data_IF_606404056858
#
_entry.id   IF_606404056858
#
_cell.length_a   1.000
_cell.length_b   1.000
_cell.length_c   1.000
_cell.angle_alpha   90.00
_cell.angle_beta   90.00
_cell.angle_gamma   90.00
#
_symmetry.space_group_name_H-M   'P 1'
#
loop_
_entity.id
_entity.type
_entity.pdbx_description
1 polymer ?
#
# COMPACT_ATOMS: atom_id res chain seq x y z
N UNK A 1 -3.13 -14.92 20.29
CA UNK A 1 -4.84 -14.88 20.16
C UNK A 1 -4.88 -14.54 18.25
N UNK A 2 -5.84 -15.57 18.00
CA UNK A 2 -6.35 -15.15 16.52
C UNK A 2 -7.08 -14.66 16.42
N UNK A 3 -7.21 -13.31 16.19
CA UNK A 3 -8.39 -12.33 16.00
C UNK A 3 -9.00 -12.65 14.43
N UNK A 4 -10.39 -13.35 14.56
CA UNK A 4 -11.04 -13.45 13.59
C UNK A 4 -12.41 -11.90 13.11
N UNK A 5 -11.82 -11.20 12.79
CA UNK A 5 -12.09 -9.90 12.29
C UNK A 5 -13.54 -9.92 10.57
N UNK A 6 -14.45 -9.33 10.82
CA UNK A 6 -15.00 -9.02 9.04
C UNK A 6 -15.43 -8.10 9.50
N UNK A 7 -15.18 -7.14 8.26
CA UNK A 7 -15.89 -5.91 8.20
C UNK A 7 -16.69 -5.57 6.74
N UNK A 8 -17.84 -6.24 6.45
CA UNK A 8 -18.78 -6.78 5.23
C UNK A 8 -20.16 -5.72 5.14
N UNK A 9 -19.64 -5.48 3.68
CA UNK A 9 -21.12 -3.86 3.64
C UNK A 9 -20.93 -3.15 3.83
N UNK A 10 -19.91 -2.37 4.40
CA UNK A 10 -20.36 -1.05 4.94
C UNK A 10 -19.77 0.18 3.91
N UNK A 11 -20.24 0.95 4.18
CA UNK A 11 -20.13 2.31 3.13
C UNK A 11 -19.32 3.53 4.16
N UNK A 12 -18.42 3.25 3.99
CA UNK A 12 -17.30 4.44 4.40
C UNK A 12 -17.31 5.84 3.54
N UNK A 13 -17.55 7.38 3.72
CA UNK A 13 -17.73 8.60 2.48
C UNK A 13 -17.18 9.54 3.69
N UNK A 14 -16.48 10.14 3.32
CA UNK A 14 -16.04 11.28 3.41
C UNK A 14 -16.30 12.67 2.79
N UNK A 15 -17.04 13.79 2.83
CA UNK A 15 -17.05 14.71 1.92
C UNK A 15 -16.76 15.46 1.41
N UNK A 16 -16.32 15.82 0.48
CA UNK A 16 -15.41 16.91 -0.29
C UNK A 16 -15.75 17.98 -0.42
N UNK A 17 -17.07 18.30 -0.22
CA UNK A 17 -17.60 19.69 -0.52
C UNK A 17 -18.55 19.85 0.42
N UNK A 18 -19.25 20.63 0.71
CA UNK A 18 -18.14 22.33 1.10
C UNK A 18 -16.92 22.29 1.22
N UNK A 19 -16.36 21.47 2.31
CA UNK A 19 -15.80 21.44 2.99
C UNK A 19 -15.32 20.26 3.11
N UNK A 20 -13.88 19.79 2.68
CA UNK A 20 -13.16 18.65 2.80
C UNK A 20 -12.52 17.81 4.04
N UNK A 21 -12.84 17.24 4.08
CA UNK A 21 -12.75 16.80 5.76
C UNK A 21 -10.79 16.28 5.46
N UNK A 22 -10.23 16.62 6.20
CA UNK A 22 -8.62 16.66 6.31
C UNK A 22 -8.78 15.08 6.97
N UNK A 23 -7.52 14.04 6.26
CA UNK A 23 -7.14 12.90 7.82
C UNK A 23 -8.36 11.92 7.48
N UNK A 24 -8.73 11.62 6.61
CA UNK A 24 -10.36 10.69 6.84
C UNK A 24 -9.71 9.32 6.04
N UNK A 25 -9.01 8.74 6.43
CA UNK A 25 -8.65 7.44 6.07
C UNK A 25 -10.65 6.22 6.52
N UNK A 26 -10.35 5.63 5.88
CA UNK A 26 -11.85 5.02 5.55
C UNK A 26 -11.50 3.76 7.07
N UNK A 27 -9.83 2.71 6.78
CA UNK A 27 -10.05 2.08 7.28
C UNK A 27 -8.49 1.69 7.89
N UNK A 28 -8.10 1.99 9.22
CA UNK A 28 -6.83 1.95 9.85
C UNK A 28 -6.97 0.63 10.51
N UNK A 29 -6.24 -0.30 9.74
CA UNK A 29 -5.99 -1.87 10.63
C UNK A 29 -3.97 -1.79 11.26
N UNK A 30 -4.64 -1.77 12.45
CA UNK A 30 -2.93 -1.34 13.68
C UNK A 30 -2.86 -2.65 14.09
N UNK A 31 -2.21 -3.32 13.81
CA UNK A 31 -1.39 -5.06 14.43
C UNK A 31 -2.43 -6.02 14.77
N UNK A 32 -3.24 -6.06 13.48
CA UNK A 32 -4.09 -6.97 13.28
C UNK A 32 -3.55 -8.04 12.36
N UNK A 33 -4.48 -9.25 13.14
CA UNK A 33 -4.59 -10.17 12.07
C UNK A 33 -5.78 -11.22 11.81
N UNK A 34 -5.86 -12.21 10.75
CA UNK A 34 -6.78 -12.58 10.38
C UNK A 34 -8.42 -11.84 10.05
N UNK A 35 -7.99 -10.71 9.35
CA UNK A 35 -8.99 -9.98 8.87
C UNK A 35 -9.45 -9.97 7.41
N UNK A 36 -10.80 -9.46 7.37
CA UNK A 36 -11.69 -9.45 6.03
C UNK A 36 -12.51 -8.34 5.85
N UNK A 37 -12.33 -7.92 4.63
CA UNK A 37 -12.88 -6.67 4.36
C UNK A 37 -13.73 -6.95 3.39
N UNK A 38 -14.44 -6.88 2.88
CA UNK A 38 -15.65 -7.37 1.62
C UNK A 38 -16.68 -6.54 1.33
N UNK A 39 -16.91 -6.47 0.59
CA UNK A 39 -18.57 -5.50 -0.28
C UNK A 39 -18.94 -4.50 0.16
N UNK A 40 -17.92 -4.18 0.61
CA UNK A 40 -17.29 -2.19 1.45
C UNK A 40 -17.52 -1.38 -0.43
N UNK A 41 -18.54 0.12 -0.21
CA UNK A 41 -17.62 0.87 -0.76
C UNK A 41 -17.10 2.07 0.16
N UNK A 42 -15.86 2.73 0.10
CA UNK A 42 -14.56 3.32 -0.09
C UNK A 42 -14.78 4.62 -0.68
N UNK A 43 -15.06 5.82 0.11
CA UNK A 43 -15.24 7.15 -1.15
C UNK A 43 -14.65 8.28 0.71
N UNK A 44 -13.13 8.22 0.57
CA UNK A 44 -12.61 8.94 1.37
C UNK A 44 -11.52 9.96 1.01
N UNK A 45 -11.10 11.06 1.71
CA UNK A 45 -10.42 12.45 1.37
C UNK A 45 -9.08 11.86 2.06
N UNK A 46 -8.68 10.59 2.59
CA UNK A 46 -7.06 10.14 2.66
C UNK A 46 -7.50 8.83 1.96
N UNK A 47 -6.37 7.62 2.82
CA UNK A 47 -5.87 6.16 2.33
C UNK A 47 -7.31 5.22 2.54
N UNK A 48 -8.16 4.51 1.68
CA UNK A 48 -9.02 3.81 1.52
C UNK A 48 -8.66 2.42 2.74
N UNK A 49 -7.64 1.96 2.30
CA UNK A 49 -6.74 1.06 3.89
C UNK A 49 -5.27 0.80 4.07
N UNK A 50 -5.38 1.83 5.58
CA UNK A 50 -3.74 2.04 5.89
C UNK A 50 -3.75 0.77 7.01
N UNK A 51 -2.53 -0.02 6.57
CA UNK A 51 -1.76 -0.87 7.82
C UNK A 51 -0.45 0.01 8.47
N UNK A 52 -1.08 -0.59 9.87
CA UNK A 52 -0.18 0.71 10.87
C UNK A 52 0.67 -0.34 11.38
N UNK A 53 0.83 0.05 12.64
CA UNK A 53 1.43 -1.09 13.68
C UNK A 53 2.97 -0.65 14.16
N UNK A 54 3.32 0.94 14.37
CA UNK A 54 4.19 1.13 15.10
C UNK A 54 4.98 2.09 14.26
N UNK A 55 5.64 3.31 14.94
CA UNK A 55 6.35 4.48 14.54
C UNK A 55 7.81 4.50 15.33
N UNK A 56 9.02 5.29 14.49
CA UNK A 56 9.93 5.63 15.14
C UNK A 56 11.02 4.51 14.93
N UNK A 57 12.17 5.68 15.42
CA UNK A 57 13.77 4.69 15.08
C UNK A 57 13.81 3.23 16.45
N UNK A 58 12.96 3.00 17.39
CA UNK A 58 12.55 2.46 18.35
C UNK A 58 11.37 1.57 18.01
N UNK A 59 10.64 1.60 17.27
CA UNK A 59 9.58 0.96 16.48
C UNK A 59 9.80 -0.83 16.98
N UNK A 60 10.79 -1.39 16.65
CA UNK A 60 11.54 -2.94 16.74
C UNK A 60 11.48 -3.36 18.13
N UNK A 61 11.95 -2.47 19.32
CA UNK A 61 11.83 -2.56 20.36
C UNK A 61 10.73 -2.53 21.44
N UNK A 62 9.74 -1.95 20.67
CA UNK A 62 8.27 -1.63 21.25
C UNK A 62 6.98 -2.72 21.61
N UNK A 63 7.04 -3.20 22.57
CA UNK A 63 6.47 -4.62 22.68
C UNK A 63 4.54 -4.28 22.49
N UNK A 64 4.43 -3.10 22.12
CA UNK A 64 3.23 -2.65 21.80
C UNK A 64 2.80 -2.33 20.53
N UNK A 65 4.02 -2.42 19.37
CA UNK A 65 4.36 -2.45 18.10
C UNK A 65 3.97 -4.01 17.94
N UNK A 66 3.65 -4.13 16.08
CA UNK A 66 3.39 -5.45 15.94
C UNK A 66 3.38 -5.27 14.43
N UNK A 67 2.81 -7.13 14.00
CA UNK A 67 2.63 -6.73 12.26
C UNK A 67 0.80 -7.03 11.97
N UNK A 68 0.49 -6.76 10.61
CA UNK A 68 -0.36 -6.91 10.49
C UNK A 68 -0.24 -8.22 9.34
N UNK A 69 -1.12 -9.16 9.48
CA UNK A 69 -0.62 -10.10 8.55
C UNK A 69 -2.14 -11.24 8.44
N UNK A 70 -2.17 -11.62 7.00
CA UNK A 70 -3.59 -12.89 7.01
C UNK A 70 -4.31 -11.22 6.83
N UNK A 71 -4.74 -10.49 6.07
CA UNK A 71 -5.69 -9.35 5.49
C UNK A 71 -5.89 -9.86 4.49
N UNK A 72 -7.29 -10.24 4.32
CA UNK A 72 -7.93 -10.24 2.74
C UNK A 72 -8.94 -9.12 2.25
N UNK A 73 -8.48 -7.97 1.45
CA UNK A 73 -9.43 -7.03 0.86
C UNK A 73 -10.39 -7.74 -0.59
N UNK A 74 -11.54 -7.38 -0.58
CA UNK A 74 -12.13 -8.41 -1.54
C UNK A 74 -13.46 -7.48 -2.18
N UNK A 75 -14.16 -7.86 -3.50
CA UNK A 75 -15.01 -7.36 -3.90
C UNK A 75 -15.79 -5.99 -3.05
N UNK A 76 -14.82 -4.86 -3.22
CA UNK A 76 -14.80 -3.35 -2.53
C UNK A 76 -15.01 -2.67 -3.93
N UNK A 77 -15.80 -1.64 -3.58
CA UNK A 77 -15.23 -0.44 -4.93
C UNK A 77 -15.20 0.64 -3.81
N UNK A 78 -13.81 1.56 -4.67
CA UNK A 78 -13.00 2.19 -4.05
C UNK A 78 -13.52 3.58 -4.62
N UNK A 79 -14.38 4.53 -4.18
CA UNK A 79 -14.60 5.95 -4.81
C UNK A 79 -13.04 6.67 -4.85
N UNK A 80 -13.29 8.21 -4.53
CA UNK A 80 -12.24 8.46 -4.52
C UNK A 80 -11.36 8.01 -2.69
N UNK A 81 -10.04 7.89 -3.17
CA UNK A 81 -8.93 7.75 -2.47
C UNK A 81 -7.95 8.43 -2.32
N UNK A 82 -6.62 8.82 -1.15
CA UNK A 82 -5.47 8.55 -1.70
C UNK A 82 -4.43 7.80 -2.01
N UNK A 83 -5.08 6.49 -1.53
CA UNK A 83 -4.49 5.06 -1.79
C UNK A 83 -5.54 3.80 -1.59
N UNK A 84 -5.33 2.72 -2.68
CA UNK A 84 -6.46 1.96 -2.32
C UNK A 84 -5.70 0.40 -1.21
N UNK A 85 -4.60 1.18 -1.42
CA UNK A 85 -3.35 0.25 -0.26
C UNK A 85 -2.51 0.69 0.35
N UNK A 86 -2.35 1.15 1.27
CA UNK A 86 -0.82 1.71 1.86
C UNK A 86 -0.50 0.79 3.10
N UNK A 87 1.22 0.64 2.70
CA UNK A 87 1.44 0.00 4.25
C UNK A 87 2.10 1.48 4.69
N UNK A 88 2.08 2.14 5.91
CA UNK A 88 2.74 2.46 6.62
C UNK A 88 1.66 4.14 7.15
N UNK A 89 1.96 4.91 7.26
CA UNK A 89 3.41 5.25 7.13
C UNK A 89 3.64 4.50 8.79
N UNK A 90 3.03 4.61 9.56
CA UNK A 90 3.15 4.15 11.50
C UNK A 90 3.21 2.63 11.26
N UNK A 91 4.25 2.05 10.41
CA UNK A 91 3.88 0.49 10.46
C UNK A 91 5.15 -0.20 10.29
N UNK A 92 5.11 -1.18 11.02
CA UNK A 92 6.90 -2.13 11.19
C UNK A 92 6.64 -3.32 10.22
N UNK A 93 5.89 -4.18 10.22
CA UNK A 93 6.05 -5.16 9.57
C UNK A 93 3.90 -5.72 8.74
N UNK A 94 4.06 -5.99 7.64
CA UNK A 94 2.90 -5.76 6.77
C UNK A 94 3.03 -7.20 6.14
N UNK A 95 2.62 -8.44 6.22
CA UNK A 95 2.74 -9.60 5.67
C UNK A 95 1.43 -10.71 4.98
N UNK A 96 1.68 -11.31 4.15
CA UNK A 96 0.53 -12.19 3.56
C UNK A 96 -1.07 -11.32 3.49
N UNK A 97 -0.86 -10.06 2.86
CA UNK A 97 -1.95 -9.24 2.96
C UNK A 97 -2.45 -9.39 0.99
N UNK A 98 -3.68 -9.27 0.85
CA UNK A 98 -4.22 -9.28 -0.52
C UNK A 98 -5.18 -8.39 -0.61
N UNK A 99 -5.28 -7.67 -1.56
CA UNK A 99 -6.43 -6.88 -2.35
C UNK A 99 -6.55 -7.45 -3.64
N UNK A 100 -8.10 -8.07 -3.35
CA UNK A 100 -8.58 -8.52 -5.03
C UNK A 100 -9.85 -7.98 -5.06
N UNK A 101 -10.17 -8.10 -6.67
CA UNK A 101 -12.01 -8.11 -6.93
C UNK A 101 -12.37 -6.75 -6.75
N UNK A 102 -11.22 -5.16 -7.09
CA UNK A 102 -11.51 -3.97 -6.67
C UNK A 102 -11.72 -3.33 -7.90
N UNK A 103 -13.13 -2.41 -7.86
CA UNK A 103 -13.26 -1.50 -8.71
C UNK A 103 -12.95 -0.16 -8.24
N UNK A 104 -12.03 0.20 -8.76
CA UNK A 104 -11.28 1.59 -8.59
C UNK A 104 -12.38 2.64 -9.70
N UNK A 105 -13.06 3.72 -8.13
CA UNK A 105 -13.51 4.72 -9.63
C UNK A 105 -12.41 6.15 -9.67
N UNK A 106 -12.03 6.51 -8.57
CA UNK A 106 -10.62 6.97 -8.91
C UNK A 106 -9.85 6.70 -7.92
N UNK A 107 -8.42 6.94 -7.62
CA UNK A 107 -7.86 6.89 -6.81
C UNK A 107 -6.53 8.08 -6.93
N UNK A 108 -5.50 7.87 -6.21
CA UNK A 108 -4.36 8.83 -6.57
C UNK A 108 -3.34 7.80 -6.60
N UNK A 109 -3.29 6.61 -5.39
CA UNK A 109 -2.64 5.40 -5.96
C UNK A 109 -3.33 4.36 -5.46
N UNK A 110 -2.96 3.00 -6.45
CA UNK A 110 -3.22 1.80 -6.10
C UNK A 110 -2.41 1.10 -5.12
N UNK A 111 -1.09 1.24 -4.93
CA UNK A 111 -0.64 0.35 -4.33
C UNK A 111 1.03 1.56 -3.60
N UNK A 112 0.43 1.78 -2.33
CA UNK A 112 1.39 2.79 -1.83
C UNK A 112 2.45 2.19 -0.55
N UNK A 113 3.59 2.18 -0.72
CA UNK A 113 4.62 1.50 0.34
C UNK A 113 5.71 3.07 1.09
N UNK A 114 4.74 3.41 1.83
CA UNK A 114 5.38 4.58 2.44
C UNK A 114 6.81 4.09 3.71
N UNK A 115 8.11 4.61 2.64
CA UNK A 115 8.94 4.05 3.14
C UNK A 115 9.51 5.25 4.67
N UNK A 116 9.63 4.88 5.54
CA UNK A 116 10.22 5.63 6.27
C UNK A 116 11.69 5.62 6.74
N UNK A 117 12.57 6.70 6.98
CA UNK A 117 13.86 6.87 7.25
C UNK A 117 14.24 6.31 8.64
N UNK A 118 13.07 6.31 9.29
CA UNK A 118 13.21 6.41 10.94
C UNK A 118 12.48 5.25 11.63
N UNK A 119 12.00 4.71 10.80
CA UNK A 119 11.44 3.40 11.46
C UNK A 119 11.56 2.23 10.49
N UNK A 120 12.36 1.50 11.22
CA UNK A 120 12.49 -0.48 10.61
C UNK A 120 11.25 -0.71 10.20
N UNK A 121 11.14 -1.27 8.96
CA UNK A 121 10.09 -1.44 8.04
C UNK A 121 10.20 -2.90 7.53
N UNK A 122 9.34 -3.74 7.48
CA UNK A 122 9.01 -4.96 6.61
C UNK A 122 8.02 -4.89 5.77
N UNK A 123 7.92 -4.86 4.28
CA UNK A 123 6.76 -5.09 3.87
C UNK A 123 6.61 -5.97 2.76
N UNK A 124 6.24 -7.40 3.15
CA UNK A 124 6.17 -8.54 2.58
C UNK A 124 5.17 -9.36 1.98
N UNK A 125 5.15 -10.26 0.80
CA UNK A 125 4.27 -11.24 0.47
C UNK A 125 2.81 -10.49 0.62
N UNK A 126 3.05 -9.32 -0.26
CA UNK A 126 1.72 -8.78 -0.56
C UNK A 126 0.94 -8.66 -2.22
N UNK A 127 0.04 -9.05 -2.51
CA UNK A 127 -0.47 -9.39 -3.66
C UNK A 127 -1.67 -8.22 -3.72
N UNK A 128 -1.90 -7.91 -5.04
CA UNK A 128 -2.85 -6.90 -6.12
C UNK A 128 -2.99 -7.90 -6.76
N UNK A 129 -4.52 -7.88 -6.83
CA UNK A 129 -5.06 -8.83 -8.28
C UNK A 129 -6.63 -8.56 -8.67
N UNK A 130 -7.06 -8.91 -9.95
CA UNK A 130 -8.13 -8.22 -10.50
C UNK A 130 -8.80 -6.82 -9.93
N UNK A 131 -7.96 -6.10 -10.29
CA UNK A 131 -8.10 -4.81 -10.02
C UNK A 131 -8.56 -3.84 -11.45
N UNK A 132 -9.38 -3.38 -11.42
CA UNK A 132 -9.69 -2.40 -13.02
C UNK A 132 -10.27 -1.39 -12.29
N UNK A 133 -10.03 0.27 -13.38
CA UNK A 133 -10.62 1.41 -12.72
C UNK A 133 -9.41 2.43 -13.11
N UNK A 134 -9.19 3.31 -12.42
CA UNK A 134 -8.40 4.65 -12.49
C UNK A 134 -7.54 5.14 -11.70
N UNK A 135 -6.47 5.30 -11.30
CA UNK A 135 -5.38 5.59 -10.39
C UNK A 135 -4.85 7.09 -10.82
N UNK A 136 -4.63 7.63 -10.22
CA UNK A 136 -2.87 8.31 -10.69
C UNK A 136 -1.64 7.85 -11.10
N UNK A 137 -1.32 7.05 -9.97
CA UNK A 137 -0.18 5.79 -10.06
C UNK A 137 -0.39 4.91 -9.80
N UNK A 138 0.28 3.16 -10.49
CA UNK A 138 -0.21 2.14 -9.96
C UNK A 138 0.83 1.70 -8.82
N UNK A 139 1.57 2.14 -9.15
CA UNK A 139 2.48 1.77 -7.83
C UNK A 139 4.00 2.41 -7.46
N UNK A 140 3.18 2.83 -5.99
CA UNK A 140 4.43 4.35 -5.72
C UNK A 140 5.03 4.07 -4.67
N UNK A 141 6.40 3.96 -4.40
CA UNK A 141 7.30 4.06 -3.14
C UNK A 141 8.16 5.03 -3.30
N UNK A 142 8.57 6.05 -2.45
CA UNK A 142 9.50 7.07 -2.51
C UNK A 142 9.79 6.63 -0.69
N UNK A 143 11.28 7.19 -0.13
CA UNK A 143 10.98 7.80 0.78
C UNK A 143 9.95 8.80 1.62
N UNK A 144 9.54 8.21 2.64
CA UNK A 144 8.29 9.13 3.72
C UNK A 144 8.93 10.09 4.58
N UNK A 145 9.24 11.39 4.38
CA UNK A 145 9.59 11.68 5.51
C UNK A 145 9.23 12.96 6.19
N UNK A 146 7.92 13.08 6.01
CA UNK A 146 7.38 13.83 7.02
C UNK A 146 6.78 13.36 8.53
N UNK A 147 7.15 14.16 9.25
CA UNK A 147 7.70 14.09 10.67
C UNK A 147 8.42 12.79 10.92
N UNK A 148 9.53 12.99 10.35
CA UNK A 148 11.07 11.97 10.51
C UNK A 148 11.25 12.64 11.73
N UNK A 149 11.75 11.76 12.81
CA UNK A 149 12.88 12.12 13.91
C UNK A 149 13.35 10.54 14.52
N UNK A 150 14.77 10.63 14.35
CA UNK A 150 15.72 9.20 14.98
C UNK A 150 15.57 9.32 16.09
N UNK A 151 15.33 10.55 17.00
CA UNK A 151 15.46 10.52 18.35
C UNK A 151 16.74 10.20 18.98
N UNK A 152 17.86 10.53 18.18
CA UNK A 152 19.17 10.24 18.68
C UNK A 152 19.52 8.99 17.91
N UNK A 153 18.87 7.68 17.65
CA UNK A 153 19.34 6.37 16.73
C UNK A 153 20.26 6.91 15.79
N UNK A 154 21.03 6.44 15.43
CA UNK A 154 22.24 5.99 14.56
C UNK A 154 21.98 4.87 13.40
N UNK A 155 21.67 4.09 13.84
CA UNK A 155 22.07 2.69 13.71
C UNK A 155 20.13 2.36 13.49
N UNK A 156 19.45 3.07 12.41
CA UNK A 156 17.85 2.48 12.24
C UNK A 156 18.17 1.36 11.50
N UNK A 157 17.48 0.08 11.56
CA UNK A 157 17.72 -1.08 10.66
C UNK A 157 17.03 -0.70 9.21
N UNK A 158 17.88 -1.48 8.42
CA UNK A 158 17.42 -1.38 6.74
C UNK A 158 16.10 -1.92 7.05
N UNK A 159 15.15 -1.37 5.79
CA UNK A 159 13.56 -1.13 5.24
C UNK A 159 13.67 -2.26 4.53
N UNK A 160 12.36 -2.88 4.04
CA UNK A 160 12.21 -4.12 3.19
C UNK A 160 10.92 -3.94 2.42
N UNK A 161 11.10 -3.83 1.41
CA UNK A 161 9.91 -4.46 0.42
C UNK A 161 9.94 -5.53 -0.43
N UNK A 162 9.41 -6.61 -0.20
CA UNK A 162 9.84 -7.94 -0.91
C UNK A 162 8.30 -8.56 -1.36
N UNK A 163 8.78 -9.58 -2.09
CA UNK A 163 7.20 -10.94 -2.17
C UNK A 163 6.09 -9.66 -2.72
N UNK A 164 6.11 -9.14 -3.78
CA UNK A 164 5.13 -8.35 -3.93
C UNK A 164 4.45 -8.68 -5.31
N UNK A 165 3.61 -8.87 -5.73
CA UNK A 165 2.67 -9.35 -6.63
C UNK A 165 2.20 -8.75 -7.07
N UNK A 166 1.68 -7.79 -8.45
CA UNK A 166 0.54 -7.42 -8.86
C UNK A 166 -0.01 -7.92 -9.99
N UNK A 167 -1.30 -8.64 -10.19
CA UNK A 167 -1.58 -9.22 -11.49
C UNK A 167 -3.14 -9.11 -11.83
N UNK A 168 -2.96 -9.32 -13.62
CA UNK A 168 -4.63 -9.63 -13.87
C UNK A 168 -5.25 -8.33 -13.44
N UNK A 169 -4.36 -7.31 -14.34
CA UNK A 169 -4.79 -5.45 -13.54
C UNK A 169 -5.44 -5.29 -15.19
N UNK A 170 -6.83 -4.56 -14.93
CA UNK A 170 -7.04 -3.74 -15.95
C UNK A 170 -7.42 -2.37 -15.45
N UNK A 171 -6.08 -1.28 -16.04
CA UNK A 171 -6.78 0.05 -15.00
C UNK A 171 -5.89 1.11 -16.33
N UNK A 172 -6.63 2.12 -16.13
CA UNK A 172 -5.82 3.78 -16.47
C UNK A 172 -4.95 4.46 -15.55
N UNK A 173 -3.84 4.80 -15.82
CA UNK A 173 -3.13 5.60 -14.29
C UNK A 173 -2.44 6.69 -15.21
N UNK A 174 -2.08 7.79 -14.99
CA UNK A 174 -1.01 8.77 -15.14
C UNK A 174 0.26 8.75 -15.16
N UNK A 175 0.70 7.46 -13.88
CA UNK A 175 1.90 7.30 -14.25
C UNK A 175 2.42 5.17 -13.40
N UNK A 176 2.90 4.88 -14.66
CA UNK A 176 2.66 3.65 -14.45
C UNK A 176 3.63 2.98 -13.33
N UNK A 177 5.04 3.40 -12.76
CA UNK A 177 6.05 3.62 -12.40
C UNK A 177 6.65 4.47 -11.46
N UNK A 178 6.37 4.46 -10.22
CA UNK A 178 6.46 5.60 -9.49
C UNK A 178 7.53 5.23 -8.34
N UNK A 179 8.48 4.74 -8.37
CA UNK A 179 9.36 3.84 -7.44
C UNK A 179 10.87 5.08 -7.76
N UNK A 180 11.13 5.01 -6.07
CA UNK A 180 12.69 5.34 -6.07
C UNK A 180 13.55 4.76 -5.24
N UNK A 181 14.87 3.92 -5.71
CA UNK A 181 15.14 3.50 -4.78
C UNK A 181 16.45 4.41 -3.93
N UNK A 182 16.68 3.68 -2.48
CA UNK A 182 17.31 4.37 -1.69
C UNK A 182 17.65 3.32 -0.87
N UNK A 183 19.08 2.94 -1.47
CA UNK A 183 20.20 1.92 -1.04
C UNK A 183 20.33 2.06 0.87
N UNK A 184 20.82 3.15 0.87
CA UNK A 184 20.79 3.78 2.58
C UNK A 184 19.78 3.47 3.44
N UNK A 185 18.00 3.18 3.03
CA UNK A 185 17.22 3.33 4.16
C UNK A 185 16.43 1.86 3.66
N UNK A 186 16.17 1.76 2.40
CA UNK A 186 15.45 0.54 2.24
C UNK A 186 15.84 -0.31 0.93
N UNK A 187 15.23 -1.60 0.76
CA UNK A 187 15.81 -2.44 -0.48
C UNK A 187 14.24 -2.70 -0.82
N UNK A 188 14.35 -3.20 -2.45
CA UNK A 188 12.96 -3.29 -2.53
C UNK A 188 13.60 -4.83 -3.63
N UNK A 189 12.58 -5.83 -3.25
CA UNK A 189 12.83 -7.14 -4.49
C UNK A 189 12.03 -7.75 -4.24
N UNK A 190 12.10 -8.75 -5.34
CA UNK A 190 11.24 -9.76 -5.72
C UNK A 190 9.34 -9.38 -5.94
N UNK A 191 9.85 -8.75 -6.72
CA UNK A 191 8.98 -7.72 -7.73
C UNK A 191 7.71 -8.54 -8.65
N UNK A 192 6.85 -8.82 -8.53
CA UNK A 192 6.26 -9.98 -10.02
C UNK A 192 5.08 -9.08 -10.48
N UNK A 193 4.96 -8.45 -11.77
CA UNK A 193 4.12 -8.14 -12.67
C UNK A 193 3.73 -8.80 -13.66
N UNK A 194 2.01 -9.24 -13.49
CA UNK A 194 1.76 -10.21 -14.53
C UNK A 194 0.55 -9.86 -14.77
N UNK A 195 0.28 -10.53 -16.59
CA UNK A 195 -0.97 -10.13 -16.39
C UNK A 195 -1.63 -9.07 -16.57
N UNK A 196 -0.73 -7.63 -16.86
CA UNK A 196 -1.81 -6.27 -16.66
C UNK A 196 -1.89 -5.67 -18.20
N UNK A 197 -3.21 -4.83 -18.20
CA UNK A 197 -3.55 -4.30 -19.11
C UNK A 197 -3.38 -2.63 -18.49
N UNK A 198 -2.42 -2.02 -18.73
CA UNK A 198 -2.05 -0.59 -18.60
C UNK A 198 -2.26 0.70 -19.27
N UNK A 199 -3.37 1.39 -19.30
CA UNK A 199 -3.15 2.69 -20.36
C UNK A 199 -2.94 3.80 -19.15
N UNK A 200 -1.44 4.43 -19.62
CA UNK A 200 -0.87 5.38 -18.66
C UNK A 200 -0.17 6.48 -19.67
N UNK A 201 0.10 7.41 -18.91
CA UNK A 201 0.07 8.80 -19.40
C UNK A 201 1.79 9.14 -19.95
N UNK A 202 2.14 8.16 -18.67
CA UNK A 202 3.53 8.07 -18.19
C UNK A 202 3.86 6.42 -18.21
N UNK A 203 4.58 5.35 -19.14
CA UNK A 203 4.63 4.67 -19.07
C UNK A 203 5.62 3.70 -18.92
N UNK A 204 6.78 4.86 -18.21
CA UNK A 204 8.41 4.50 -17.72
C UNK A 204 8.40 3.63 -16.86
N UNK A 205 9.11 2.75 -16.63
CA UNK A 205 9.41 1.55 -15.45
C UNK A 205 10.97 1.12 -15.92
N UNK A 206 11.29 2.35 -14.66
CA UNK A 206 13.00 1.79 -14.17
C UNK A 206 12.86 0.55 -13.65
N UNK A 207 13.18 -0.76 -13.88
CA UNK A 207 13.34 -1.97 -13.44
C UNK A 207 14.37 -2.14 -12.66
N UNK A 208 15.64 -1.21 -12.86
CA UNK A 208 16.84 -1.53 -11.81
C UNK A 208 16.61 -0.80 -10.56
N UNK A 209 15.23 -0.07 -10.16
CA UNK A 209 14.71 0.40 -8.98
C UNK A 209 14.69 -0.92 -8.12
N UNK A 210 14.23 -1.98 -8.32
CA UNK A 210 14.39 -3.22 -7.33
C UNK A 210 14.70 -4.42 -8.41
N UNK A 211 15.11 -5.48 -7.25
CA UNK A 211 16.23 -6.60 -7.02
C UNK A 211 15.34 -7.52 -7.76
N UNK A 212 15.43 -8.29 -8.31
CA UNK A 212 14.90 -9.35 -9.11
C UNK A 212 13.10 -9.43 -9.41
N UNK A 213 13.46 -8.31 -10.46
CA UNK A 213 11.99 -7.98 -11.13
C UNK A 213 11.70 -8.52 -12.00
N UNK A 214 10.67 -9.83 -11.62
CA UNK A 214 9.90 -10.47 -12.59
C UNK A 214 8.64 -9.95 -13.42
N UNK A 215 8.58 -9.87 -14.69
CA UNK A 215 7.79 -9.21 -15.66
C UNK A 215 7.14 -10.04 -16.53
N UNK A 216 5.63 -10.51 -16.84
CA UNK A 216 5.15 -11.45 -17.83
C UNK A 216 3.67 -11.05 -18.33
N UNK A 217 3.69 -10.73 -19.54
CA UNK A 217 2.42 -10.87 -20.13
C UNK A 217 1.89 -9.29 -19.86
N UNK A 218 3.32 -8.09 -19.58
CA UNK A 218 2.58 -6.98 -19.10
C UNK A 218 2.42 -6.09 -20.74
N UNK A 219 1.28 -5.36 -20.71
CA UNK A 219 1.20 -4.32 -22.10
C UNK A 219 0.93 -2.80 -21.15
N UNK A 220 2.05 -2.21 -21.13
CA UNK A 220 1.52 -0.68 -20.86
C UNK A 220 1.48 0.23 -22.12
N UNK A 221 0.37 0.87 -22.43
CA UNK A 221 0.46 1.98 -23.49
C UNK A 221 -0.25 2.84 -23.22
#
# INVERSE_FOLDING_TARGET
MLFRSQIDGVHFFAPSSPVKAPSSDAIDLDVCHDVLVKNCYLSVNDDAISLKGGKGPWADQDPNNGDNQRIIIEDCTFGFCHSCLTCGSESIHNRNIILRRIQVDKADRLLWLKMRPDTPQNYEYITVEEISGNVTSFLFVHPWTQFFDLKGRKDVPMSYGSHIVMRNIELECKTFFNVKRADDQYRLSDFTFENLVIKAQNAECDRTQIDRFEWSNVKVN
#
